data_IF_634359832707
#
_entry.id   IF_634359832707
#
_cell.length_a   1.000
_cell.length_b   1.000
_cell.length_c   1.000
_cell.angle_alpha   90.00
_cell.angle_beta   90.00
_cell.angle_gamma   90.00
#
_symmetry.space_group_name_H-M   'P 1'
#
loop_
_entity.id
_entity.type
_entity.pdbx_description
1 polymer ?
#
# COMPACT_ATOMS: atom_id res chain seq x y z
N UNK A 1 -5.46 -12.67 5.15
CA UNK A 1 -4.47 -13.04 4.31
C UNK A 1 -3.87 -14.24 4.28
N UNK A 2 -3.37 -15.06 5.53
CA UNK A 2 -2.60 -16.82 5.23
C UNK A 2 -3.65 -17.78 5.19
N UNK A 3 -5.40 -17.47 5.87
CA UNK A 3 -6.32 -18.35 5.69
C UNK A 3 -6.68 -18.78 4.41
N UNK A 4 -6.54 -17.24 3.58
CA UNK A 4 -7.35 -17.26 2.33
C UNK A 4 -6.42 -16.36 1.39
N UNK A 5 -5.51 -16.86 0.89
CA UNK A 5 -4.38 -16.04 0.28
C UNK A 5 -4.99 -15.82 -1.48
N UNK A 6 -5.71 -16.82 -1.98
CA UNK A 6 -6.36 -16.69 -3.01
C UNK A 6 -7.27 -15.69 -3.32
N UNK A 7 -8.04 -15.49 -2.36
CA UNK A 7 -9.16 -14.20 -2.60
C UNK A 7 -8.96 -13.46 -1.56
N UNK A 8 -7.74 -13.47 -0.87
CA UNK A 8 -7.58 -11.84 -0.13
C UNK A 8 -6.88 -10.66 -1.09
N UNK A 9 -7.72 -9.93 -1.59
CA UNK A 9 -7.10 -8.78 -2.74
C UNK A 9 -6.18 -7.84 -1.80
N UNK A 10 -4.84 -7.46 -2.71
CA UNK A 10 -4.56 -6.10 -2.16
C UNK A 10 -3.92 -5.26 -3.46
N UNK A 11 -3.32 -4.40 -3.31
CA UNK A 11 -2.46 -3.66 -3.98
C UNK A 11 -3.49 -3.57 -5.56
N UNK A 12 -4.63 -3.33 -5.55
CA UNK A 12 -5.46 -2.70 -6.88
C UNK A 12 -5.13 -1.43 -7.08
N UNK A 13 -4.77 -0.45 -6.06
CA UNK A 13 -3.84 0.72 -6.84
C UNK A 13 -3.16 0.34 -7.89
N UNK A 14 -2.15 -0.55 -7.86
CA UNK A 14 -1.37 -0.96 -9.35
C UNK A 14 -1.80 -0.96 -10.35
N UNK A 15 -2.90 -1.86 -10.05
CA UNK A 15 -3.79 -2.14 -11.64
C UNK A 15 -4.87 -1.00 -11.99
N UNK A 16 -5.44 -0.19 -10.92
CA UNK A 16 -6.24 0.93 -11.49
C UNK A 16 -5.69 2.30 -12.82
N UNK A 17 -6.99 2.34 -13.55
CA UNK A 17 -7.39 2.47 -15.19
C UNK A 17 -5.70 1.70 -15.60
N UNK A 18 -4.97 0.79 -15.83
CA UNK A 18 -4.10 0.34 -16.48
C UNK A 18 -4.81 -0.62 -17.15
N UNK A 19 -4.21 -0.91 -18.51
CA UNK A 19 -4.31 -2.50 -19.64
C UNK A 19 -4.16 -3.52 -18.95
N UNK A 20 -4.41 -4.74 -19.32
CA UNK A 20 -3.74 -5.99 -18.88
C UNK A 20 -2.46 -6.22 -19.74
N UNK A 21 -2.69 -5.76 -20.92
CA UNK A 21 -0.95 -5.96 -21.27
C UNK A 21 0.03 -4.89 -21.21
N UNK A 22 0.20 -3.88 -19.98
CA UNK A 22 0.78 -2.93 -19.54
C UNK A 22 2.21 -4.25 -18.75
N UNK A 23 3.50 -3.61 -19.26
CA UNK A 23 4.08 -4.46 -18.25
C UNK A 23 4.36 -4.24 -17.23
N UNK A 24 4.19 -3.15 -16.38
CA UNK A 24 4.20 -3.15 -15.02
C UNK A 24 3.14 -4.09 -14.70
N UNK A 25 1.78 -4.11 -14.98
CA UNK A 25 0.73 -5.16 -15.10
C UNK A 25 1.61 -6.82 -14.75
N UNK A 26 2.06 -7.08 -15.71
CA UNK A 26 2.51 -8.61 -16.54
C UNK A 26 3.36 -8.64 -15.14
N UNK A 27 4.22 -7.56 -14.53
CA UNK A 27 5.35 -8.15 -13.61
C UNK A 27 4.58 -8.44 -12.59
N UNK A 28 4.17 -7.53 -11.87
CA UNK A 28 3.55 -7.19 -10.69
C UNK A 28 2.30 -8.99 -10.48
N UNK A 29 1.52 -9.14 -11.43
CA UNK A 29 0.85 -10.36 -11.86
C UNK A 29 1.61 -12.06 -10.97
N UNK A 30 2.57 -11.56 -11.21
CA UNK A 30 4.07 -12.64 -10.86
C UNK A 30 3.85 -12.77 -9.02
N UNK A 31 3.74 -11.75 -8.90
CA UNK A 31 4.34 -11.46 -7.14
C UNK A 31 2.60 -11.72 -6.33
N UNK A 32 1.45 -11.67 -7.24
CA UNK A 32 0.36 -11.81 -6.46
C UNK A 32 -0.34 -13.33 -6.28
N UNK A 33 -0.82 -13.63 -4.87
CA UNK A 33 -1.08 -14.75 -4.65
C UNK A 33 -2.64 -14.94 -5.62
N UNK A 34 -3.53 -13.96 -5.74
CA UNK A 34 -4.56 -13.97 -6.37
C UNK A 34 -4.80 -13.68 -7.64
N UNK A 35 -5.40 -14.46 -8.73
CA UNK A 35 -5.54 -14.22 -10.25
C UNK A 35 -5.75 -12.45 -10.55
N UNK A 36 -5.59 -12.77 -11.62
CA UNK A 36 -5.81 -11.56 -12.70
C UNK A 36 -6.29 -11.70 -13.75
N UNK A 37 -7.14 -11.85 -14.58
CA UNK A 37 -7.80 -12.21 -16.15
C UNK A 37 -7.62 -10.95 -16.45
N UNK A 38 -7.70 -10.99 -18.06
CA UNK A 38 -8.23 -9.91 -19.31
C UNK A 38 -9.50 -9.95 -19.47
N UNK A 39 -9.95 -8.73 -19.37
CA UNK A 39 -11.60 -8.71 -19.87
C UNK A 39 -11.42 -7.25 -20.77
N UNK A 40 -11.48 -7.68 -22.17
CA UNK A 40 -11.80 -6.27 -22.98
C UNK A 40 -10.09 -5.88 -22.97
N UNK A 41 -9.16 -6.31 -22.67
CA UNK A 41 -7.69 -5.09 -22.67
C UNK A 41 -8.06 -4.65 -21.05
N UNK A 42 -8.76 -5.01 -19.96
CA UNK A 42 -8.83 -4.29 -19.09
C UNK A 42 -8.59 -5.67 -17.91
N UNK A 43 -7.24 -5.22 -16.81
CA UNK A 43 -7.25 -6.50 -15.93
C UNK A 43 -8.55 -6.25 -15.07
N UNK A 44 -8.88 -7.89 -14.48
CA UNK A 44 -10.15 -8.16 -13.43
C UNK A 44 -9.76 -8.65 -12.73
N UNK A 45 -9.48 -8.94 -11.18
CA UNK A 45 -9.15 -9.45 -10.27
C UNK A 45 -10.20 -10.84 -10.16
N UNK A 46 -10.26 -12.01 -10.39
CA UNK A 46 -10.86 -12.95 -10.40
C UNK A 46 -11.10 -13.62 -8.99
N UNK A 47 -12.00 -13.86 -8.38
CA UNK A 47 -11.80 -14.84 -6.61
C UNK A 47 -13.31 -15.32 -6.20
N UNK A 48 -13.00 -16.10 -5.53
CA UNK A 48 -13.74 -17.35 -5.29
C UNK A 48 -14.67 -16.62 -3.83
N UNK A 49 -16.51 -16.23 -3.94
CA UNK A 49 -16.80 -15.50 -3.03
C UNK A 49 -17.82 -16.19 -2.69
N UNK A 50 -18.70 -16.65 -1.63
CA UNK A 50 -19.61 -17.63 -1.38
C UNK A 50 -19.82 -18.42 -2.20
N UNK A 51 -18.61 -19.44 -2.41
CA UNK A 51 -19.30 -20.72 -3.55
C UNK A 51 -18.97 -20.55 -4.66
N UNK A 52 -18.92 -19.04 -5.26
CA UNK A 52 -19.35 -18.27 -6.91
C UNK A 52 -17.78 -17.95 -7.11
N UNK A 53 -17.38 -18.26 -8.31
CA UNK A 53 -16.48 -17.08 -9.13
C UNK A 53 -17.32 -15.62 -9.19
N UNK A 54 -16.50 -14.76 -8.64
CA UNK A 54 -16.74 -13.46 -9.11
C UNK A 54 -15.47 -13.09 -9.84
N UNK A 55 -15.73 -12.10 -10.47
CA UNK A 55 -14.32 -10.98 -11.38
C UNK A 55 -14.89 -9.56 -11.20
N UNK A 56 -13.90 -8.70 -10.55
CA UNK A 56 -13.87 -7.34 -10.24
C UNK A 56 -12.96 -6.59 -10.75
N UNK A 57 -13.60 -5.20 -11.44
CA UNK A 57 -12.65 -4.39 -11.46
C UNK A 57 -11.38 -3.60 -10.54
N UNK A 58 -10.12 -2.94 -10.53
CA UNK A 58 -9.64 -2.82 -9.78
C UNK A 58 -10.57 -0.83 -8.99
N UNK A 59 -11.20 -0.54 -10.09
CA UNK A 59 -12.03 0.73 -9.38
C UNK A 59 -13.35 -0.34 -8.29
N UNK A 60 -14.00 -1.27 -8.73
CA UNK A 60 -14.86 -2.36 -7.80
C UNK A 60 -13.64 -2.41 -6.32
N UNK A 61 -13.07 -3.10 -6.16
CA UNK A 61 -11.70 -3.43 -5.30
C UNK A 61 -11.76 -2.02 -4.80
N UNK A 62 -11.14 -0.81 -5.32
CA UNK A 62 -11.20 0.29 -3.99
C UNK A 62 -12.30 1.15 -3.71
N UNK A 63 -13.68 0.92 -4.77
CA UNK A 63 -14.48 1.34 -3.82
C UNK A 63 -15.12 0.67 -2.72
N UNK A 64 -14.92 -0.62 -2.81
CA UNK A 64 -15.20 -1.61 -1.04
C UNK A 64 -14.07 -0.69 -0.10
N UNK A 65 -12.85 -0.38 -0.13
CA UNK A 65 -12.10 0.09 0.29
C UNK A 65 -12.66 1.57 0.77
N UNK A 66 -13.09 2.40 0.06
CA UNK A 66 -13.71 4.01 -0.12
C UNK A 66 -15.20 3.82 0.99
N UNK A 67 -15.77 2.92 0.89
CA UNK A 67 -17.19 2.11 1.73
C UNK A 67 -16.49 2.10 3.01
N UNK A 68 -15.45 1.41 2.78
CA UNK A 68 -14.96 1.39 4.56
C UNK A 68 -14.75 2.86 5.31
N UNK A 69 -13.93 3.32 4.24
CA UNK A 69 -13.57 4.85 4.95
C UNK A 69 -14.48 5.44 5.24
N UNK A 70 -15.43 5.92 3.98
CA UNK A 70 -16.53 6.34 4.42
C UNK A 70 -17.56 5.64 5.85
N UNK A 71 -17.69 4.96 6.06
CA UNK A 71 -18.36 3.96 7.53
C UNK A 71 -17.61 4.72 8.77
N UNK A 72 -16.42 4.38 8.26
CA UNK A 72 -15.12 4.94 9.65
C UNK A 72 -15.52 6.55 9.96
N UNK A 73 -15.25 7.42 8.90
CA UNK A 73 -16.03 8.66 8.80
C UNK A 73 -17.25 8.69 9.18
N UNK A 74 -18.34 8.07 9.00
CA UNK A 74 -20.06 7.96 9.47
C UNK A 74 -20.07 7.85 10.86
N UNK A 75 -19.42 6.85 11.22
CA UNK A 75 -19.31 6.13 12.78
C UNK A 75 -19.15 7.40 13.51
N UNK A 76 -17.58 7.74 13.07
CA UNK A 76 -17.14 9.14 13.68
C UNK A 76 -17.66 10.72 14.18
N UNK A 77 -18.59 10.99 13.10
CA UNK A 77 -19.89 12.00 12.80
C UNK A 77 -20.88 11.75 12.79
N UNK A 78 -21.45 10.65 13.10
CA UNK A 78 -23.01 9.77 13.42
C UNK A 78 -24.17 10.48 12.63
N UNK A 79 -23.14 10.56 11.30
CA UNK A 79 -24.12 11.27 9.81
C UNK A 79 -23.91 10.49 8.67
N UNK A 80 -24.33 10.65 7.70
CA UNK A 80 -23.98 10.33 6.37
C UNK A 80 -23.09 11.48 5.77
N UNK A 81 -21.64 10.30 5.01
CA UNK A 81 -20.81 11.62 4.30
C UNK A 81 -21.12 10.82 2.74
N UNK A 82 -21.86 11.84 1.98
CA UNK A 82 -21.64 12.36 0.73
C UNK A 82 -20.44 12.85 -0.35
N UNK A 83 -19.87 13.44 0.46
CA UNK A 83 -18.59 14.21 -0.57
C UNK A 83 -17.10 13.68 -0.12
N UNK A 84 -16.81 13.75 -0.75
CA UNK A 84 -15.14 13.61 -0.52
C UNK A 84 -13.90 14.12 -1.67
N UNK A 85 -12.64 14.05 -0.99
CA UNK A 85 -11.88 14.75 -1.91
C UNK A 85 -11.01 13.37 -1.87
N UNK A 86 -10.24 13.33 -2.92
CA UNK A 86 -9.65 11.82 -2.61
C UNK A 86 -8.31 12.05 -3.67
N UNK A 87 -7.11 11.81 -3.11
CA UNK A 87 -5.64 11.67 -3.20
C UNK A 87 -5.62 10.51 -4.45
N UNK A 88 -4.35 11.19 -5.67
CA UNK A 88 -3.52 10.15 -6.57
C UNK A 88 -2.07 10.88 -6.12
N UNK A 89 -1.36 9.31 -6.56
CA UNK A 89 0.01 9.77 -7.22
C UNK A 89 -0.13 10.98 -8.23
N UNK A 90 1.23 12.08 -7.82
CA UNK A 90 1.26 13.02 -8.99
C UNK A 90 1.40 12.13 -10.42
N UNK A 91 1.91 10.88 -10.74
CA UNK A 91 2.57 10.88 -11.94
C UNK A 91 1.07 9.88 -12.35
N UNK A 92 0.17 9.94 -11.74
CA UNK A 92 -1.03 9.29 -12.58
C UNK A 92 -1.70 9.81 -13.68
N UNK A 93 -1.51 9.51 -14.96
CA UNK A 93 -2.61 9.92 -16.08
C UNK A 93 -3.78 10.08 -15.96
N UNK A 94 -4.55 10.55 -16.93
CA UNK A 94 -5.50 10.60 -16.99
C UNK A 94 -6.77 9.48 -17.26
N UNK A 95 -6.31 8.16 -17.54
CA UNK A 95 -7.27 6.98 -17.00
C UNK A 95 -7.14 6.40 -15.37
N UNK A 96 -5.70 6.56 -14.79
CA UNK A 96 -5.94 6.36 -13.56
C UNK A 96 -6.65 6.84 -12.57
N UNK A 97 -6.36 8.31 -13.19
CA UNK A 97 -7.54 9.71 -11.95
C UNK A 97 -8.93 8.90 -12.42
N UNK A 98 -9.00 8.91 -13.72
CA UNK A 98 -10.49 8.76 -13.73
C UNK A 98 -11.34 7.48 -12.81
N UNK A 99 -10.51 6.38 -13.70
CA UNK A 99 -10.83 5.06 -12.76
C UNK A 99 -10.86 5.47 -11.34
N UNK A 100 -9.85 5.95 -10.71
CA UNK A 100 -10.05 6.42 -8.61
C UNK A 100 -11.18 7.12 -8.58
N UNK A 101 -11.72 8.32 -9.84
CA UNK A 101 -12.65 8.87 -9.43
C UNK A 101 -14.22 8.10 -9.63
N UNK A 102 -14.27 7.09 -10.63
CA UNK A 102 -15.42 6.22 -10.71
C UNK A 102 -15.35 5.44 -9.58
N UNK A 103 -14.06 4.67 -8.41
CA UNK A 103 -14.26 4.38 -7.53
C UNK A 103 -15.23 4.61 -6.03
N UNK A 104 -14.88 6.40 -6.41
CA UNK A 104 -15.61 7.19 -5.48
C UNK A 104 -16.93 6.93 -5.41
N UNK A 105 -17.63 7.63 -7.12
CA UNK A 105 -18.53 7.25 -8.06
C UNK A 105 -19.59 5.83 -6.96
N UNK A 106 -18.98 4.59 -7.48
CA UNK A 106 -19.51 3.55 -7.32
C UNK A 106 -19.57 3.53 -5.48
N UNK A 107 -18.50 3.76 -4.65
CA UNK A 107 -18.51 3.63 -3.20
C UNK A 107 -19.95 4.92 -2.39
N UNK A 108 -20.84 5.72 -3.65
CA UNK A 108 -21.53 6.44 -2.96
C UNK A 108 -21.27 7.79 -2.95
N UNK A 109 -19.90 8.44 -3.22
CA UNK A 109 -19.34 9.62 -3.01
C UNK A 109 -19.53 10.72 -3.76
N UNK A 110 -19.94 11.49 -3.49
CA UNK A 110 -19.74 12.69 -4.92
C UNK A 110 -17.47 13.21 -4.29
N UNK A 111 -17.32 12.94 -5.46
CA UNK A 111 -16.00 13.34 -5.75
C UNK A 111 -15.20 14.76 -6.31
N UNK A 112 -15.35 15.50 -4.98
CA UNK A 112 -15.34 17.26 -4.89
C UNK A 112 -14.08 17.57 -6.12
N UNK A 113 -13.27 16.61 -5.53
CA UNK A 113 -11.88 16.70 -6.13
C UNK A 113 -10.90 15.19 -5.88
N UNK A 114 -9.87 15.49 -7.51
CA UNK A 114 -8.87 14.46 -6.95
C UNK A 114 -7.91 16.01 -7.43
N UNK A 115 -7.11 15.04 -5.65
CA UNK A 115 -5.94 16.11 -5.66
C UNK A 115 -4.89 14.95 -5.52
N UNK A 116 -2.98 15.79 -5.93
CA UNK A 116 -1.94 15.03 -5.65
C UNK A 116 -2.10 15.04 -4.32
N UNK A 117 -0.92 13.40 -4.29
CA UNK A 117 -0.60 13.27 -2.86
C UNK A 117 0.46 13.93 -2.27
N UNK A 118 1.35 14.36 -2.91
CA UNK A 118 2.47 15.36 -2.74
C UNK A 118 1.74 17.21 -2.66
N UNK A 119 0.73 17.26 -3.35
CA UNK A 119 0.18 18.55 -2.92
C UNK A 119 -0.76 18.61 -1.81
N UNK A 120 -1.31 17.41 -1.92
CA UNK A 120 -2.52 17.07 -0.53
C UNK A 120 -1.44 17.38 1.26
N UNK A 121 0.11 16.07 0.94
CA UNK A 121 1.11 16.79 1.84
C UNK A 121 1.21 18.29 2.01
N UNK A 122 1.75 18.90 1.58
CA UNK A 122 1.97 20.47 1.40
C UNK A 122 0.95 21.60 1.84
N UNK A 123 -0.06 20.97 1.84
CA UNK A 123 -1.27 21.77 2.26
C UNK A 123 -1.66 21.68 3.71
N UNK A 124 -1.12 19.93 4.21
CA UNK A 124 -1.60 19.42 5.19
C UNK A 124 -0.20 20.14 6.27
N UNK A 125 1.39 20.71 5.62
CA UNK A 125 1.97 21.50 6.54
C UNK A 125 2.23 22.92 6.44
N UNK A 126 0.83 22.88 5.72
CA UNK A 126 0.09 24.65 5.63
C UNK A 126 1.52 25.93 5.37
N UNK A 127 2.40 25.32 4.16
CA UNK A 127 2.87 25.64 2.92
C UNK A 127 1.90 26.57 2.17
N UNK A 128 0.80 26.69 1.48
CA UNK A 128 -0.18 27.63 1.68
C UNK A 128 -0.41 28.65 2.13
N UNK A 129 -0.14 28.52 3.06
CA UNK A 129 -0.66 29.84 3.96
C UNK A 129 0.41 30.78 4.77
N UNK A 130 1.93 30.24 4.04
CA UNK A 130 3.08 31.73 4.20
C UNK A 130 3.07 32.19 3.08
N UNK A 131 1.96 33.32 2.90
CA UNK A 131 2.42 34.19 2.04
C UNK A 131 3.65 34.84 1.77
N UNK A 132 4.27 34.71 1.06
CA UNK A 132 5.77 35.51 0.35
C UNK A 132 6.00 34.97 -1.04
N UNK A 133 7.43 34.74 -0.67
CA UNK A 133 8.05 34.63 -2.29
C UNK A 133 8.25 33.74 -2.88
N UNK A 134 7.86 33.02 -4.13
CA UNK A 134 8.11 31.62 -4.48
C UNK A 134 9.17 30.66 -3.52
N UNK A 135 8.65 29.70 -3.00
CA UNK A 135 9.36 28.56 -2.82
C UNK A 135 8.65 27.00 -3.29
N UNK A 136 10.51 26.60 -3.06
CA UNK A 136 10.40 25.41 -3.60
C UNK A 136 10.16 23.96 -2.58
N UNK A 137 9.62 22.92 -2.57
CA UNK A 137 9.53 22.22 -1.37
C UNK A 137 9.59 20.62 -1.97
N UNK A 138 10.02 20.12 -1.74
CA UNK A 138 10.64 18.66 -1.50
C UNK A 138 9.37 18.07 -1.09
N UNK A 139 8.64 17.04 -1.70
CA UNK A 139 8.29 16.12 -0.84
C UNK A 139 8.96 14.67 -0.74
N UNK A 140 9.29 14.01 0.27
CA UNK A 140 9.82 12.64 0.49
C UNK A 140 8.50 11.73 0.93
N UNK A 141 7.96 10.68 0.10
CA UNK A 141 6.84 9.90 0.36
C UNK A 141 7.57 8.44 0.34
N UNK A 142 8.00 7.69 1.21
CA UNK A 142 7.79 6.63 1.32
C UNK A 142 7.27 5.64 2.07
N UNK A 143 5.99 4.72 1.71
CA UNK A 143 5.11 4.03 2.14
C UNK A 143 5.52 2.96 2.48
N UNK A 144 4.15 1.89 2.11
CA UNK A 144 4.62 0.72 2.53
C UNK A 144 5.26 -0.18 1.47
N UNK A 145 5.14 0.33 -0.06
CA UNK A 145 5.13 -0.38 -1.24
C UNK A 145 5.38 0.43 -2.12
N UNK A 146 5.72 1.62 -1.84
CA UNK A 146 5.90 2.77 -3.27
C UNK A 146 6.50 3.76 -2.76
N UNK A 147 7.72 4.59 -3.39
CA UNK A 147 8.71 5.37 -2.97
C UNK A 147 8.49 6.80 -3.94
N UNK A 148 7.93 7.85 -3.49
CA UNK A 148 7.59 8.96 -4.43
C UNK A 148 8.69 10.21 -4.15
N UNK A 149 9.16 10.76 -4.78
CA UNK A 149 9.43 12.33 -5.05
C UNK A 149 9.02 13.24 -5.35
N UNK A 150 8.53 14.23 -5.19
CA UNK A 150 8.37 15.47 -5.97
C UNK A 150 8.56 16.69 -5.73
N UNK A 151 8.69 17.44 -6.57
CA UNK A 151 9.68 19.24 -6.14
C UNK A 151 8.06 19.89 -6.52
N UNK A 152 7.88 20.92 -6.00
CA UNK A 152 6.57 21.42 -6.11
C UNK A 152 7.09 22.84 -6.07
N UNK A 153 7.04 24.02 -6.74
CA UNK A 153 6.66 25.24 -6.38
C UNK A 153 5.18 26.14 -5.84
N UNK A 154 5.41 26.71 -4.73
CA UNK A 154 4.31 27.03 -4.34
C UNK A 154 4.48 28.66 -4.39
N UNK A 155 3.45 29.22 -4.81
CA UNK A 155 3.60 30.74 -5.05
C UNK A 155 2.31 31.13 -5.13
N UNK A 156 1.57 32.08 -3.97
CA UNK A 156 0.38 32.55 -3.90
C UNK A 156 -0.67 31.57 -3.39
N UNK A 157 0.21 30.55 -3.10
CA UNK A 157 -1.43 29.41 -2.72
C UNK A 157 -1.35 28.68 -3.90
N UNK A 158 -0.93 28.72 -5.21
CA UNK A 158 -0.86 28.38 -6.46
C UNK A 158 0.03 27.15 -5.98
N UNK A 159 0.06 25.27 -6.44
CA UNK A 159 0.69 24.42 -6.17
C UNK A 159 1.34 24.02 -7.82
N UNK A 160 2.66 23.95 -7.79
CA UNK A 160 3.14 23.82 -9.39
C UNK A 160 3.81 22.21 -8.99
N UNK A 161 3.53 21.27 -9.38
CA UNK A 161 4.50 19.91 -9.72
C UNK A 161 5.48 20.49 -10.62
N UNK A 162 6.93 20.61 -9.90
CA UNK A 162 8.22 20.79 -11.10
C UNK A 162 8.70 19.34 -11.46
N UNK A 163 8.31 18.54 -10.47
CA UNK A 163 9.29 16.92 -11.30
C UNK A 163 8.97 16.07 -10.18
N UNK A 164 8.51 15.19 -10.51
CA UNK A 164 8.32 13.80 -9.97
C UNK A 164 9.15 12.04 -10.17
N UNK A 165 9.51 11.51 -9.54
CA UNK A 165 10.49 10.80 -9.44
C UNK A 165 10.36 9.75 -8.41
N UNK A 166 10.47 8.37 -8.60
CA UNK A 166 10.45 7.62 -7.52
C UNK A 166 10.75 6.00 -7.86
N UNK A 167 10.13 4.92 -6.96
CA UNK A 167 10.14 3.87 -7.49
C UNK A 167 8.55 2.96 -7.17
N UNK A 168 8.11 2.60 -8.22
CA UNK A 168 6.95 2.02 -7.28
C UNK A 168 6.81 1.02 -6.93
N UNK A 169 7.98 0.44 -7.06
CA UNK A 169 8.21 -0.96 -5.90
C UNK A 169 9.38 -1.11 -4.90
N UNK A 170 8.93 0.29 -4.14
CA UNK A 170 9.68 0.23 -3.06
C UNK A 170 9.54 0.59 -1.72
N UNK A 171 9.33 -0.25 -0.61
CA UNK A 171 8.37 0.18 0.51
C UNK A 171 8.86 -0.48 1.78
N UNK A 172 8.14 -0.11 2.87
CA UNK A 172 8.21 -0.71 4.32
C UNK A 172 8.45 -2.00 4.12
N UNK A 173 7.29 -2.66 3.19
CA UNK A 173 7.45 -3.96 2.97
C UNK A 173 8.56 -4.60 2.32
N UNK A 174 9.78 -4.13 1.78
CA UNK A 174 10.86 -4.23 1.61
C UNK A 174 12.01 -4.63 2.45
N UNK A 175 11.70 -3.47 3.63
CA UNK A 175 12.23 -3.72 4.75
C UNK A 175 12.08 -5.01 5.49
N UNK A 176 10.68 -5.21 5.69
CA UNK A 176 9.95 -6.15 6.71
C UNK A 176 10.94 -7.61 5.68
N UNK A 177 10.92 -7.65 4.38
CA UNK A 177 11.20 -8.68 3.42
C UNK A 177 12.89 -8.89 4.08
N UNK A 178 13.51 -8.04 3.66
CA UNK A 178 14.71 -7.93 4.15
C UNK A 178 15.27 -8.68 5.91
N UNK A 179 14.59 -8.15 7.13
CA UNK A 179 14.70 -8.58 8.27
C UNK A 179 14.37 -10.26 8.38
N UNK A 180 12.40 -10.41 7.66
CA UNK A 180 12.74 -12.17 7.34
C UNK A 180 13.16 -12.88 6.67
N UNK A 181 14.17 -12.20 5.82
CA UNK A 181 15.55 -13.44 5.03
C UNK A 181 16.33 -13.41 5.80
N UNK A 182 16.54 -12.59 7.05
CA UNK A 182 17.93 -12.06 7.93
C UNK A 182 17.38 -13.38 9.10
N UNK A 183 15.97 -13.32 9.70
CA UNK A 183 15.73 -14.16 10.43
C UNK A 183 15.70 -15.81 10.04
N UNK A 184 15.24 -15.87 8.94
CA UNK A 184 15.25 -17.22 8.34
C UNK A 184 16.40 -17.68 8.42
N UNK A 185 17.87 -17.26 7.85
CA UNK A 185 18.74 -17.57 7.90
C UNK A 185 19.57 -18.01 9.28
N UNK A 186 18.62 -17.32 10.37
CA UNK A 186 19.71 -17.19 11.68
C UNK A 186 18.96 -18.94 12.63
N UNK A 187 17.18 -18.56 12.24
CA UNK A 187 16.72 -19.53 12.12
C UNK A 187 17.37 -21.21 11.93
N UNK A 188 17.86 -20.82 10.95
CA UNK A 188 18.17 -22.46 9.46
C UNK A 188 19.91 -22.71 10.52
N UNK A 189 20.65 -21.49 11.23
CA UNK A 189 21.64 -21.27 11.55
C UNK A 189 21.98 -21.56 13.17
N UNK A 190 20.93 -21.85 14.01
CA UNK A 190 20.59 -22.19 15.03
C UNK A 190 20.34 -23.51 15.50
N UNK A 191 19.04 -23.47 14.36
CA UNK A 191 18.06 -24.69 15.05
C UNK A 191 18.43 -26.08 13.51
N UNK A 192 19.23 -25.85 12.61
CA UNK A 192 19.76 -26.34 11.19
C UNK A 192 18.13 -26.73 10.87
N UNK A 193 16.89 -25.96 10.74
CA UNK A 193 15.86 -26.15 10.24
C UNK A 193 15.57 -24.98 9.00
N UNK A 194 15.00 -25.02 8.05
CA UNK A 194 14.83 -24.20 7.07
C UNK A 194 13.32 -23.99 6.99
N UNK A 195 12.98 -22.86 7.29
CA UNK A 195 11.12 -22.39 7.43
C UNK A 195 10.68 -21.97 6.38
N UNK A 196 11.84 -21.63 5.41
CA UNK A 196 11.15 -21.00 3.76
C UNK A 196 9.81 -21.88 3.11
N UNK A 197 9.66 -22.93 2.76
CA UNK A 197 8.20 -23.63 2.84
C UNK A 197 7.17 -23.28 3.30
N UNK A 198 7.20 -23.28 4.88
CA UNK A 198 6.43 -22.92 5.37
C UNK A 198 5.60 -21.84 5.82
N UNK A 199 4.66 -21.74 4.57
CA UNK A 199 4.00 -20.53 4.74
C UNK A 199 3.36 -19.80 6.25
N UNK A 200 3.17 -20.46 6.77
CA UNK A 200 2.59 -20.32 8.05
C UNK A 200 3.91 -19.60 9.45
N UNK A 201 4.70 -20.09 9.26
CA UNK A 201 5.63 -19.50 9.76
C UNK A 201 6.55 -18.38 9.61
N UNK A 202 6.76 -18.36 7.88
CA UNK A 202 6.99 -17.41 7.65
C UNK A 202 5.78 -15.86 7.36
N UNK A 203 5.22 -15.75 7.61
CA UNK A 203 4.10 -14.86 7.84
C UNK A 203 4.39 -14.82 8.97
N UNK A 204 4.40 -15.64 10.59
CA UNK A 204 4.38 -15.14 11.87
C UNK A 204 5.69 -14.57 11.91
N UNK A 205 6.62 -14.79 11.17
CA UNK A 205 7.82 -14.18 11.36
C UNK A 205 7.99 -12.85 11.11
N UNK A 206 7.07 -12.68 9.54
CA UNK A 206 6.65 -11.27 8.69
C UNK A 206 6.16 -10.72 9.54
N UNK A 207 4.98 -10.72 10.38
CA UNK A 207 4.23 -9.78 11.40
C UNK A 207 5.35 -9.32 12.37
N UNK A 208 6.52 -10.37 13.52
CA UNK A 208 6.86 -10.22 14.12
C UNK A 208 8.11 -8.98 13.87
N UNK A 209 8.36 -9.23 12.20
CA UNK A 209 9.22 -7.99 12.12
C UNK A 209 8.94 -7.23 11.94
N UNK A 210 7.29 -6.63 10.95
CA UNK A 210 6.82 -5.54 10.97
C UNK A 210 6.82 -5.00 12.25
N UNK A 211 6.58 -5.70 13.19
CA UNK A 211 6.05 -4.94 14.41
C UNK A 211 7.57 -4.96 15.25
N UNK A 212 8.65 -5.53 14.90
CA UNK A 212 9.89 -5.21 15.48
C UNK A 212 10.83 -3.65 14.54
N UNK A 213 10.36 -3.67 13.38
CA UNK A 213 10.88 -2.84 12.32
C UNK A 213 10.40 -0.83 13.08
N UNK A 214 8.35 -1.26 13.23
CA UNK A 214 7.79 -0.29 14.08
C UNK A 214 8.75 0.08 15.63
N UNK A 215 8.83 -0.81 16.52
CA UNK A 215 9.66 -0.73 17.53
C UNK A 215 10.83 0.02 17.38
N UNK A 216 11.73 -0.33 16.26
CA UNK A 216 12.86 0.11 16.50
C UNK A 216 13.14 1.76 15.25
N UNK A 217 12.03 2.39 14.85
CA UNK A 217 11.98 3.70 14.59
C UNK A 217 12.20 5.29 15.86
N UNK A 218 11.59 4.31 17.28
CA UNK A 218 12.12 5.02 18.40
C UNK A 218 12.71 4.28 19.44
N UNK A 219 13.50 3.33 19.56
CA UNK A 219 14.67 2.22 20.12
C UNK A 219 15.61 1.86 19.55
N UNK A 220 17.01 1.56 20.23
CA UNK A 220 18.02 0.97 19.64
C UNK A 220 18.28 -0.21 19.42
N UNK A 221 16.98 -1.17 19.77
CA UNK A 221 16.81 -2.23 19.69
C UNK A 221 15.53 -2.61 19.43
N UNK A 222 15.21 -3.91 19.51
CA UNK A 222 13.81 -4.50 19.20
C UNK A 222 14.01 -6.29 19.57
N UNK A 223 13.23 -6.97 20.52
CA UNK A 223 12.90 -8.43 20.38
C UNK A 223 11.77 -8.51 19.54
N UNK A 224 11.99 -9.97 19.28
CA UNK A 224 11.26 -11.01 18.66
C UNK A 224 11.09 -12.02 19.34
N UNK A 225 9.66 -12.88 19.42
CA UNK A 225 9.41 -13.91 20.44
C UNK A 225 8.21 -14.22 19.81
N UNK A 226 8.56 -15.43 19.00
CA UNK A 226 7.58 -15.97 18.64
C UNK A 226 7.32 -17.72 18.89
N UNK A 227 6.83 -17.77 19.80
CA UNK A 227 6.33 -19.50 20.40
C UNK A 227 5.99 -20.27 19.53
N UNK A 228 6.83 -21.33 19.38
CA UNK A 228 6.38 -22.52 18.15
C UNK A 228 6.52 -22.52 17.02
N UNK A 229 7.14 -21.58 16.16
CA UNK A 229 7.09 -21.05 14.95
C UNK A 229 7.52 -21.73 13.66
N UNK A 230 8.32 -23.16 14.31
CA UNK A 230 8.38 -24.06 13.38
C UNK A 230 8.63 -25.59 13.89
N UNK A 231 7.81 -26.34 13.72
CA UNK A 231 8.12 -28.10 14.53
C UNK A 231 7.90 -27.97 16.22
N UNK A 232 7.66 -26.86 16.68
CA UNK A 232 7.59 -26.69 18.21
C UNK A 232 8.61 -26.23 18.72
N UNK A 233 9.42 -25.50 17.79
CA UNK A 233 11.13 -24.42 18.23
C UNK A 233 10.31 -23.21 18.65
N UNK A 234 10.42 -22.85 19.97
CA UNK A 234 10.35 -21.31 19.85
C UNK A 234 11.39 -20.30 19.16
N UNK A 235 11.04 -19.24 18.73
CA UNK A 235 12.00 -18.60 18.32
C UNK A 235 12.07 -16.96 19.13
N UNK A 236 13.27 -17.19 20.08
CA UNK A 236 13.64 -15.83 21.02
C UNK A 236 14.84 -15.32 20.22
N UNK A 237 14.85 -13.98 19.61
CA UNK A 237 16.00 -13.17 19.42
C UNK A 237 15.81 -11.71 19.96
N UNK A 238 16.74 -11.22 19.12
CA UNK A 238 16.35 -9.58 19.39
C UNK A 238 17.19 -8.91 18.12
N UNK A 239 17.17 -7.68 17.85
CA UNK A 239 17.35 -7.17 16.81
C UNK A 239 18.23 -5.74 17.30
N UNK A 240 19.23 -5.00 16.74
CA UNK A 240 19.68 -3.69 17.16
C UNK A 240 19.00 -2.94 15.75
N UNK A 241 18.75 -1.22 16.29
CA UNK A 241 18.62 -0.63 15.25
C UNK A 241 20.03 -0.61 13.90
N UNK A 242 21.12 -0.83 14.04
CA UNK A 242 22.22 -0.46 13.46
C UNK A 242 22.83 -1.48 12.49
#
# INVERSE_FOLDING_TARGET
LAMNPTNTVFDAKRLIGRRFDDPVVQSDMKHWPFTVINDASRPKVKVEYKGETKTFYPEEISSMVLIKMKEVAEAYLGKTVTNAVVTVPAYFNDSQRQATKDAGTISGLNVLRIINEPTAAAIAYGLDKKVGSERNVLIFDLGGGTFDVSILTIEDGIFEVKSTAGDTHLGGEDFDNRMVNHFIAEFKRKYKKDISDNKRAVRRLRTACERAKRTLSSNTQASIEIDSLYEGIDFYTSLPRA
#
